data_IF_854367632937
#
_entry.id   IF_854367632937
#
_cell.length_a   1.000
_cell.length_b   1.000
_cell.length_c   1.000
_cell.angle_alpha   90.00
_cell.angle_beta   90.00
_cell.angle_gamma   90.00
#
_symmetry.space_group_name_H-M   'P 1'
#
loop_
_entity.id
_entity.type
_entity.pdbx_description
1 polymer ?
#
# COMPACT_ATOMS: atom_id res chain seq x y z
N UNK A 1 21.62 -5.06 -16.54
CA UNK A 1 21.68 -4.34 -16.97
C UNK A 1 23.35 -4.34 -18.19
N UNK A 2 24.52 -4.96 -17.91
CA UNK A 2 25.15 -5.09 -18.64
C UNK A 2 24.87 -5.42 -20.35
N UNK A 3 23.92 -6.46 -20.37
CA UNK A 3 23.46 -6.61 -21.52
C UNK A 3 22.24 -5.56 -22.16
N UNK A 4 22.26 -4.73 -21.66
CA UNK A 4 20.90 -3.57 -22.25
C UNK A 4 22.04 -2.65 -23.65
N UNK A 5 21.43 -2.68 -24.98
CA UNK A 5 22.49 -1.78 -25.49
C UNK A 5 22.20 -0.49 -25.93
N UNK A 6 21.29 0.12 -25.59
CA UNK A 6 20.56 1.47 -25.53
C UNK A 6 20.66 1.96 -24.28
N UNK A 7 21.77 3.18 -24.28
CA UNK A 7 21.71 4.18 -23.16
C UNK A 7 20.39 4.56 -22.27
N UNK A 8 19.67 4.83 -22.98
CA UNK A 8 17.75 5.30 -22.56
C UNK A 8 17.49 4.41 -21.97
N UNK A 9 17.65 3.07 -22.40
CA UNK A 9 16.82 1.61 -22.08
C UNK A 9 17.86 1.73 -20.32
N UNK A 10 18.97 1.57 -20.44
CA UNK A 10 19.98 1.72 -18.68
C UNK A 10 19.93 2.10 -18.21
N UNK A 11 19.29 4.00 -18.36
CA UNK A 11 18.78 4.96 -17.38
C UNK A 11 17.73 4.33 -16.71
N UNK A 12 16.83 4.12 -17.44
CA UNK A 12 15.11 3.47 -17.23
C UNK A 12 15.51 2.34 -16.29
N UNK A 13 16.43 1.36 -16.53
CA UNK A 13 16.22 0.37 -15.75
C UNK A 13 16.90 0.65 -14.80
N UNK A 14 17.85 1.68 -14.46
CA UNK A 14 18.60 2.00 -13.27
C UNK A 14 17.53 2.92 -12.36
N UNK A 15 16.97 3.85 -12.78
CA UNK A 15 15.50 4.62 -11.95
C UNK A 15 14.82 3.87 -11.36
N UNK A 16 14.35 2.72 -12.40
CA UNK A 16 13.00 1.25 -11.80
C UNK A 16 13.67 0.87 -10.61
N UNK A 17 15.23 0.07 -10.91
CA UNK A 17 16.22 -0.40 -9.77
C UNK A 17 16.02 0.35 -8.15
N UNK A 18 16.43 1.60 -8.18
CA UNK A 18 16.19 2.38 -7.45
C UNK A 18 14.96 2.53 -6.35
N UNK A 19 13.93 2.68 -7.08
CA UNK A 19 12.34 2.48 -6.93
C UNK A 19 12.08 1.13 -6.36
N UNK A 20 12.15 -0.02 -6.57
CA UNK A 20 12.34 -1.22 -6.44
C UNK A 20 13.03 -1.33 -5.00
N UNK A 21 14.16 -1.63 -5.00
CA UNK A 21 15.33 -1.70 -4.07
C UNK A 21 14.70 -0.52 -2.61
N UNK A 22 14.53 0.65 -2.74
CA UNK A 22 13.52 1.34 -1.84
C UNK A 22 12.37 0.40 -0.95
N UNK A 23 11.99 -0.09 -1.59
CA UNK A 23 10.20 -0.70 -1.81
C UNK A 23 10.19 -1.60 -0.66
N UNK A 24 11.30 -2.11 0.07
CA UNK A 24 11.27 -3.22 1.38
C UNK A 24 11.65 -3.31 2.46
N UNK A 25 11.72 -2.05 2.73
CA UNK A 25 12.60 -1.43 3.89
C UNK A 25 13.91 -1.46 3.74
N UNK A 26 14.59 -0.71 4.84
CA UNK A 26 16.13 -0.65 5.22
C UNK A 26 16.86 -1.61 6.09
N UNK A 27 17.83 -2.09 5.24
CA UNK A 27 18.84 -3.18 5.50
C UNK A 27 19.38 -3.14 6.67
N UNK A 28 20.26 -1.62 6.99
CA UNK A 28 20.88 -1.21 8.25
C UNK A 28 19.79 -0.78 9.65
N UNK A 29 19.14 -0.50 9.34
CA UNK A 29 18.02 -0.15 10.30
C UNK A 29 17.17 -1.10 10.83
N UNK A 30 16.93 -2.00 9.66
CA UNK A 30 16.11 -3.05 9.95
C UNK A 30 14.52 -2.78 10.22
N UNK A 31 13.97 -1.40 9.16
CA UNK A 31 13.02 -1.40 9.58
C UNK A 31 12.06 -1.40 7.93
N UNK A 32 10.89 -1.34 8.15
CA UNK A 32 9.79 -0.97 7.15
C UNK A 32 8.51 0.31 7.11
N UNK A 33 8.16 0.72 6.18
CA UNK A 33 7.21 1.85 7.04
C UNK A 33 6.30 2.44 5.66
N UNK A 34 5.53 3.04 5.98
CA UNK A 34 4.51 3.83 4.67
C UNK A 34 5.76 4.81 3.32
N UNK A 35 7.31 5.45 4.03
CA UNK A 35 7.63 5.75 2.33
C UNK A 35 8.48 4.07 1.41
N UNK A 36 8.36 3.10 2.04
CA UNK A 36 8.74 2.06 1.46
C UNK A 36 7.88 1.65 0.45
N UNK A 37 6.42 1.49 0.92
CA UNK A 37 5.11 1.42 0.72
C UNK A 37 5.14 2.68 -0.60
N UNK A 38 5.19 3.57 -0.37
CA UNK A 38 5.02 4.52 -1.77
C UNK A 38 6.21 4.53 -2.58
N UNK A 39 7.81 3.89 -2.12
CA UNK A 39 8.23 3.53 -3.30
C UNK A 39 7.91 2.75 -4.00
N UNK A 40 6.85 1.31 -3.64
CA UNK A 40 6.73 0.32 -4.44
C UNK A 40 5.75 1.11 -5.20
N UNK A 41 5.04 1.92 -4.94
CA UNK A 41 3.70 2.61 -5.50
C UNK A 41 4.41 3.53 -6.76
N UNK A 42 5.54 4.25 -6.92
CA UNK A 42 6.12 5.25 -7.48
C UNK A 42 6.71 4.00 -8.83
N UNK A 43 7.45 2.83 -8.03
CA UNK A 43 7.98 1.71 -9.12
C UNK A 43 6.71 0.93 -10.09
N UNK A 44 5.44 1.10 -9.25
CA UNK A 44 4.18 0.89 -10.22
C UNK A 44 3.78 1.73 -11.34
N UNK A 45 3.87 3.10 -10.95
CA UNK A 45 3.66 3.92 -11.63
C UNK A 45 4.47 4.54 -12.35
N UNK A 46 5.38 4.07 -12.36
CA UNK A 46 6.70 4.02 -13.70
C UNK A 46 6.33 3.34 -14.46
N UNK A 47 5.80 2.15 -13.93
CA UNK A 47 5.84 0.57 -15.42
C UNK A 47 4.38 0.93 -15.32
N UNK A 48 3.42 1.85 -15.17
CA UNK A 48 2.69 2.21 -15.70
C UNK A 48 2.70 3.05 -17.51
N UNK A 49 3.34 4.26 -16.73
CA UNK A 49 3.90 4.72 -17.64
C UNK A 49 4.83 4.67 -18.96
N UNK A 50 5.56 3.64 -18.38
CA UNK A 50 6.13 2.95 -19.83
C UNK A 50 5.37 1.74 -20.77
N UNK A 51 3.93 1.87 -20.27
CA UNK A 51 3.35 0.77 -21.00
C UNK A 51 3.04 -0.70 -20.80
N UNK A 52 3.83 -0.82 -19.61
CA UNK A 52 3.69 -2.06 -18.77
C UNK A 52 2.47 -2.85 -18.59
N UNK A 53 1.75 -2.31 -18.05
CA UNK A 53 0.07 -2.47 -18.05
C UNK A 53 -1.00 -2.49 -18.87
N UNK A 54 0.01 -2.91 -19.85
CA UNK A 54 -1.26 -3.02 -21.71
C UNK A 54 -1.57 -1.39 -21.94
N UNK A 55 -1.19 -0.75 -21.95
CA UNK A 55 -1.27 0.32 -22.38
C UNK A 55 -0.36 0.77 -23.17
N UNK A 56 -0.44 1.18 -24.66
CA UNK A 56 0.30 2.01 -24.95
C UNK A 56 0.45 3.40 -24.77
N UNK A 57 1.66 4.35 -25.40
CA UNK A 57 1.95 5.89 -25.07
C UNK A 57 0.91 6.71 -24.84
N UNK A 58 -0.17 6.43 -25.98
CA UNK A 58 -1.31 7.25 -26.00
C UNK A 58 -2.34 6.51 -26.22
N UNK A 59 -2.54 5.41 -24.97
CA UNK A 59 -3.90 4.61 -24.63
C UNK A 59 -3.39 4.20 -23.08
N UNK A 60 -4.33 4.59 -22.20
CA UNK A 60 -4.21 4.20 -20.59
C UNK A 60 -5.06 3.05 -20.56
N UNK A 61 -4.55 2.26 -19.71
CA UNK A 61 -5.10 1.05 -19.35
C UNK A 61 -6.60 1.29 -18.90
N UNK A 62 -7.63 0.09 -19.52
CA UNK A 62 -9.02 0.27 -18.83
C UNK A 62 -9.11 0.32 -17.14
N UNK A 63 -10.04 1.13 -16.99
CA UNK A 63 -10.29 1.23 -15.07
C UNK A 63 -10.74 -0.47 -14.62
N UNK A 64 -10.95 -1.24 -15.53
CA UNK A 64 -11.15 -2.42 -14.70
C UNK A 64 -9.73 -3.45 -15.11
N UNK A 65 -8.82 -3.15 -15.84
CA UNK A 65 -7.57 -3.64 -15.85
C UNK A 65 -6.69 -3.11 -14.76
N UNK A 66 -6.63 -1.66 -14.62
CA UNK A 66 -6.07 -1.05 -13.86
C UNK A 66 -6.54 -1.74 -12.12
N UNK A 67 -7.59 -2.34 -11.92
CA UNK A 67 -8.30 -2.46 -10.69
C UNK A 67 -7.85 -3.79 -10.85
N UNK A 68 -8.05 -4.74 -11.79
CA UNK A 68 -7.62 -6.36 -11.47
C UNK A 68 -6.27 -6.02 -11.09
N UNK A 69 -4.93 -5.51 -11.52
CA UNK A 69 -3.30 -5.29 -11.76
C UNK A 69 -3.31 -4.68 -10.14
N UNK A 70 -4.19 -3.57 -9.95
CA UNK A 70 -3.67 -3.52 -8.84
C UNK A 70 -4.16 -4.09 -7.29
N UNK A 71 -4.97 -5.11 -7.18
CA UNK A 71 -5.66 -5.88 -6.18
C UNK A 71 -4.56 -7.07 -6.31
N UNK A 72 -4.20 -7.67 -7.49
CA UNK A 72 -3.08 -8.33 -7.58
C UNK A 72 -1.82 -8.24 -7.25
N UNK A 73 -0.98 -7.27 -7.61
CA UNK A 73 0.00 -6.88 -7.23
C UNK A 73 0.14 -6.72 -5.99
N UNK A 74 -1.06 -5.70 -5.47
CA UNK A 74 -0.79 -5.42 -4.01
C UNK A 74 -1.11 -6.55 -3.37
N UNK A 75 -2.06 -7.89 -3.40
CA UNK A 75 -1.97 -8.86 -2.51
C UNK A 75 -0.81 -9.99 -2.38
N UNK A 76 -0.18 -9.82 -3.42
CA UNK A 76 1.52 -10.30 -3.66
C UNK A 76 2.41 -9.47 -2.58
N UNK A 77 2.38 -8.20 -3.08
CA UNK A 77 3.73 -7.18 -2.47
C UNK A 77 3.31 -7.39 -0.88
N UNK A 78 1.91 -7.27 -0.21
CA UNK A 78 1.76 -7.48 1.29
C UNK A 78 1.89 -9.02 1.72
N UNK A 79 1.74 -9.90 0.89
CA UNK A 79 2.12 -11.17 1.16
C UNK A 79 3.99 -11.17 1.81
N UNK A 80 4.49 -10.71 0.76
CA UNK A 80 5.68 -10.68 1.06
C UNK A 80 6.03 -9.78 1.80
N UNK A 81 5.67 -8.50 2.04
CA UNK A 81 6.58 -7.56 2.89
C UNK A 81 6.08 -8.28 4.48
N UNK A 82 4.75 -9.08 4.38
CA UNK A 82 4.41 -9.54 6.18
C UNK A 82 5.32 -10.12 6.57
N UNK A 83 5.85 -11.46 5.35
CA UNK A 83 6.82 -12.32 5.56
C UNK A 83 8.13 -11.84 5.93
N UNK A 84 8.52 -10.57 5.27
CA UNK A 84 9.98 -10.14 5.47
C UNK A 84 9.79 -8.84 7.03
N UNK A 85 8.70 -8.61 7.36
CA UNK A 85 9.13 -7.95 8.55
C UNK A 85 8.47 -9.17 9.68
N UNK A 86 8.02 -9.94 9.60
CA UNK A 86 7.83 -11.17 10.68
C UNK A 86 9.46 -12.25 10.64
N UNK A 87 9.81 -12.49 9.40
CA UNK A 87 11.06 -13.55 9.40
C UNK A 87 12.34 -12.52 9.80
N UNK A 88 12.51 -11.11 9.82
CA UNK A 88 13.68 -10.18 10.21
C UNK A 88 13.04 -9.29 11.10
N UNK A 89 11.87 -10.07 11.71
CA UNK A 89 11.34 -8.61 13.08
C UNK A 89 11.51 -7.21 12.86
N UNK A 90 11.15 -6.69 11.67
CA UNK A 90 11.38 -5.15 11.00
C UNK A 90 10.57 -4.10 12.24
N UNK A 91 11.36 -3.01 11.94
CA UNK A 91 10.86 -2.31 12.97
C UNK A 91 9.71 -1.59 12.41
N UNK A 92 8.41 -0.81 12.65
CA UNK A 92 7.90 0.25 12.18
C UNK A 92 8.87 1.36 12.15
N UNK A 93 9.08 1.41 10.56
CA UNK A 93 9.67 3.13 10.86
C UNK A 93 8.53 3.90 10.40
N UNK A 94 8.77 5.05 11.24
CA UNK A 94 8.09 6.39 11.20
C UNK A 94 6.49 5.99 11.62
N UNK A 95 6.33 5.19 12.36
CA UNK A 95 5.20 4.67 13.39
C UNK A 95 4.39 5.57 14.43
N UNK A 96 3.46 5.85 14.30
CA UNK A 96 2.71 6.89 15.21
C UNK A 96 2.23 5.96 16.42
N UNK A 97 2.64 4.33 16.34
CA UNK A 97 1.87 3.93 17.68
C UNK A 97 0.56 3.57 17.10
N UNK A 98 -0.04 3.70 18.71
CA UNK A 98 -1.43 3.74 18.31
C UNK A 98 -2.35 4.83 18.03
N UNK A 99 -1.57 6.03 17.69
CA UNK A 99 -2.07 7.10 16.87
C UNK A 99 -1.61 7.07 15.36
N UNK A 100 -1.79 5.74 14.52
CA UNK A 100 -1.34 5.46 13.76
C UNK A 100 -2.30 4.59 12.87
N UNK A 101 -2.81 4.75 11.27
CA UNK A 101 -3.78 3.83 10.98
C UNK A 101 -3.09 2.44 11.34
N UNK A 102 -1.95 1.79 10.91
CA UNK A 102 -1.16 0.85 11.13
C UNK A 102 0.10 0.48 11.23
N UNK A 103 1.04 -0.20 12.02
CA UNK A 103 2.30 0.27 11.93
C UNK A 103 3.26 0.03 10.65
N UNK A 104 2.76 -0.42 9.45
CA UNK A 104 3.76 -0.43 8.63
C UNK A 104 3.11 0.25 7.04
N UNK A 105 1.53 0.07 6.81
CA UNK A 105 0.94 0.17 5.56
C UNK A 105 -0.42 0.89 5.42
N UNK A 106 -0.34 1.68 4.70
CA UNK A 106 -1.48 2.84 4.15
C UNK A 106 -2.37 2.28 3.25
N UNK A 107 -1.15 2.35 1.83
CA UNK A 107 -2.15 2.12 0.76
C UNK A 107 -3.06 1.09 0.54
N UNK A 108 -2.78 0.21 1.04
CA UNK A 108 -4.17 -1.13 1.10
C UNK A 108 -5.15 -0.88 1.58
N UNK A 109 -5.19 0.09 2.86
CA UNK A 109 -6.38 0.41 3.38
C UNK A 109 -7.23 1.34 2.58
N UNK A 110 -6.53 1.71 1.24
CA UNK A 110 -7.44 2.89 0.91
C UNK A 110 -7.64 1.54 -0.42
N UNK A 111 -6.53 1.15 -1.14
CA UNK A 111 -7.30 0.58 -1.90
C UNK A 111 -8.17 -0.58 -2.24
N UNK A 112 -8.24 -1.07 -0.58
CA UNK A 112 -9.24 -1.98 0.11
C UNK A 112 -11.12 -1.06 0.24
N UNK A 113 -10.48 0.04 0.10
CA UNK A 113 -11.80 1.03 0.51
C UNK A 113 -12.36 0.99 -0.89
N UNK A 114 -11.66 0.90 -1.95
CA UNK A 114 -12.15 1.48 -2.75
C UNK A 114 -12.22 0.28 -3.70
N UNK A 115 -12.02 -0.85 -3.23
CA UNK A 115 -12.73 -2.01 -3.65
C UNK A 115 -14.03 -2.33 -3.34
N UNK A 116 -14.79 -1.88 -2.46
CA UNK A 116 -15.55 -2.17 -1.62
C UNK A 116 -16.94 -1.28 -2.10
N UNK A 117 -16.43 -0.34 -3.02
CA UNK A 117 -17.45 0.22 -3.60
C UNK A 117 -18.16 -0.46 -5.01
N UNK A 118 -17.30 -1.34 -4.70
CA UNK A 118 -17.55 -2.03 -6.33
C UNK A 118 -19.35 -2.83 -6.22
N UNK A 119 -20.03 -2.69 -7.48
CA UNK A 119 -21.32 -3.33 -7.56
C UNK A 119 -21.35 -4.67 -6.92
N UNK A 120 -22.04 -4.98 -6.24
CA UNK A 120 -22.28 -6.82 -5.61
C UNK A 120 -21.95 -6.60 -4.21
N UNK A 121 -20.95 -5.91 -3.75
CA UNK A 121 -20.40 -5.94 -2.41
C UNK A 121 -21.72 -5.34 -1.58
N UNK A 122 -22.11 -6.02 -0.18
CA UNK A 122 -23.06 -5.06 0.37
C UNK A 122 -22.15 -5.34 1.79
N UNK A 123 -20.96 -4.79 2.19
CA UNK A 123 -20.41 -4.92 3.60
C UNK A 123 -20.24 -3.19 4.20
N UNK A 124 -20.62 -2.90 5.06
CA UNK A 124 -20.17 -1.89 6.19
C UNK A 124 -18.93 -1.56 6.46
N UNK A 125 -18.38 -0.15 6.46
CA UNK A 125 -16.86 -0.28 7.51
C UNK A 125 -17.52 -0.56 9.05
N UNK A 126 -18.32 -0.74 9.57
CA UNK A 126 -18.26 -1.95 10.71
C UNK A 126 -18.18 -3.09 10.45
N UNK A 127 -18.30 -3.94 9.32
CA UNK A 127 -18.01 -5.39 8.97
C UNK A 127 -16.89 -5.68 9.42
N UNK A 128 -15.41 -5.07 10.00
CA UNK A 128 -14.76 -5.29 9.95
C UNK A 128 -14.56 -5.83 11.87
N UNK A 129 -15.23 -5.51 12.43
CA UNK A 129 -15.73 -6.45 13.69
C UNK A 129 -15.89 -8.04 13.42
N UNK A 130 -16.65 -8.48 12.57
CA UNK A 130 -17.02 -9.49 12.14
C UNK A 130 -16.00 -10.25 11.95
N UNK A 131 -15.00 -11.77 12.95
CA UNK A 131 -13.84 -12.11 12.78
C UNK A 131 -14.32 -13.47 11.14
N UNK A 132 -15.67 -13.81 11.49
CA UNK A 132 -15.82 -15.15 10.75
C UNK A 132 -15.92 -14.33 9.05
N UNK A 133 -16.56 -13.19 9.40
CA UNK A 133 -16.27 -12.41 7.94
C UNK A 133 -14.58 -11.53 7.67
N UNK A 134 -13.87 -11.22 7.90
CA UNK A 134 -12.68 -11.69 7.94
C UNK A 134 -12.00 -12.75 7.25
N UNK A 135 -12.24 -14.06 8.26
CA UNK A 135 -11.40 -15.57 7.84
C UNK A 135 -11.89 -15.64 6.53
N UNK A 136 -13.18 -15.36 5.96
CA UNK A 136 -13.76 -15.76 4.60
C UNK A 136 -13.05 -14.63 3.61
N UNK A 137 -13.33 -13.66 3.58
CA UNK A 137 -12.74 -12.31 2.93
C UNK A 137 -11.32 -12.15 2.27
N UNK A 138 -10.50 -13.00 3.55
CA UNK A 138 -8.80 -11.95 3.98
C UNK A 138 -8.24 -11.54 2.96
N UNK A 139 -8.65 -13.19 1.73
CA UNK A 139 -7.53 -13.38 0.30
C UNK A 139 -8.40 -12.46 -0.84
N UNK A 140 -9.40 -12.07 -0.95
CA UNK A 140 -10.47 -11.16 -2.05
C UNK A 140 -10.39 -9.38 -1.86
N UNK A 141 -10.59 -9.56 -0.01
CA UNK A 141 -10.37 -7.79 0.13
C UNK A 141 -9.27 -7.52 0.82
N UNK A 142 -8.77 -6.32 0.32
CA UNK A 142 -7.35 -5.97 0.82
C UNK A 142 -7.35 -5.84 2.30
N UNK A 143 -8.58 -4.94 2.51
CA UNK A 143 -8.52 -3.93 3.36
C UNK A 143 -9.28 -5.02 4.84
N UNK A 144 -10.09 -5.93 4.26
CA UNK A 144 -10.30 -7.09 4.97
C UNK A 144 -9.22 -8.04 5.53
N UNK A 145 -8.26 -8.00 4.88
CA UNK A 145 -6.92 -8.90 4.87
C UNK A 145 -6.10 -8.28 5.76
N UNK A 146 -6.02 -6.99 5.27
CA UNK A 146 -4.97 -6.15 6.45
C UNK A 146 -5.68 -5.74 7.70
N UNK A 147 -7.00 -6.13 7.62
CA UNK A 147 -7.85 -6.07 9.53
C UNK A 147 -7.43 -7.22 10.01
N UNK A 148 -7.86 -8.56 9.08
CA UNK A 148 -7.83 -9.97 9.92
C UNK A 148 -6.20 -10.31 10.02
N UNK A 149 -4.80 -9.69 9.46
CA UNK A 149 -3.47 -9.61 9.88
C UNK A 149 -3.42 -9.04 11.55
N UNK A 150 -3.97 -7.75 10.63
CA UNK A 150 -3.86 -7.26 12.28
C UNK A 150 -4.41 -7.61 13.63
N UNK A 151 -5.56 -7.99 13.50
CA UNK A 151 -6.09 -8.93 14.44
C UNK A 151 -5.29 -10.30 14.86
N UNK A 152 -4.41 -10.62 13.98
CA UNK A 152 -3.79 -12.41 14.02
C UNK A 152 -2.64 -12.08 15.40
N UNK A 153 -1.85 -10.92 15.07
CA UNK A 153 -0.63 -10.08 15.49
C UNK A 153 -1.32 -10.02 17.26
N UNK A 154 -2.17 -9.00 17.46
CA UNK A 154 -2.39 -8.41 18.41
C UNK A 154 -3.74 -9.75 19.52
N UNK A 155 -2.97 -10.58 19.39
CA UNK A 155 -4.09 -11.87 20.26
C UNK A 155 -4.40 -11.65 21.74
N UNK A 156 -5.42 -10.79 21.96
CA UNK A 156 -5.99 -10.75 23.47
C UNK A 156 -6.00 -9.40 24.19
N UNK A 157 -6.01 -8.46 23.23
CA UNK A 157 -6.23 -7.10 23.67
C UNK A 157 -7.52 -7.10 22.70
N UNK A 158 -8.74 -5.94 23.15
CA UNK A 158 -9.45 -5.57 22.07
C UNK A 158 -9.11 -4.74 21.11
N UNK A 159 -9.99 -4.98 19.78
CA UNK A 159 -9.30 -4.10 18.55
C UNK A 159 -9.26 -2.33 19.07
N UNK A 160 -10.28 -2.00 19.47
CA UNK A 160 -10.41 -0.64 19.61
C UNK A 160 -9.04 -0.31 20.75
N UNK A 161 -8.54 -0.90 21.64
CA UNK A 161 -7.32 -0.65 22.57
C UNK A 161 -6.16 -0.38 21.33
N UNK A 162 -5.71 -1.56 20.64
CA UNK A 162 -4.63 -1.80 19.77
C UNK A 162 -4.40 -1.00 18.40
N UNK A 163 -6.06 -0.50 18.20
CA UNK A 163 -6.23 0.41 16.53
C UNK A 163 -7.21 0.94 16.48
N UNK A 164 -7.36 2.05 17.10
CA UNK A 164 -8.13 2.88 17.55
C UNK A 164 -9.01 3.57 16.42
N UNK A 165 -7.73 4.02 15.96
CA UNK A 165 -8.17 4.97 14.23
C UNK A 165 -8.86 4.30 13.21
N UNK A 166 -8.67 2.81 13.10
CA UNK A 166 -9.67 1.89 12.68
C UNK A 166 -10.54 1.52 12.97
N UNK A 167 -10.61 1.39 14.55
CA UNK A 167 -11.57 1.25 14.78
C UNK A 167 -13.01 2.63 15.06
N UNK A 168 -12.27 3.68 15.39
CA UNK A 168 -12.81 4.74 14.70
C UNK A 168 -13.31 5.06 13.33
N UNK A 169 -12.56 5.13 12.22
CA UNK A 169 -13.02 4.86 11.11
C UNK A 169 -13.69 3.54 10.73
N UNK A 170 -14.20 2.25 11.34
CA UNK A 170 -15.08 2.07 11.19
C UNK A 170 -16.89 2.13 11.26
N UNK A 171 -17.08 3.61 12.45
CA UNK A 171 -17.91 3.95 12.59
C UNK A 171 -18.27 4.94 11.55
N UNK A 172 -17.39 4.97 10.06
CA UNK A 172 -18.03 6.05 8.93
C UNK A 172 -19.54 5.47 8.42
N UNK A 173 -20.30 6.12 7.87
CA UNK A 173 -20.79 5.46 6.95
C UNK A 173 -21.35 4.75 6.06
N UNK A 174 -20.19 5.15 5.01
CA UNK A 174 -19.47 4.53 3.84
C UNK A 174 -18.42 4.07 3.34
N UNK A 175 -17.90 3.44 2.73
CA UNK A 175 -16.41 2.81 2.60
C UNK A 175 -15.78 4.00 1.49
N UNK A 176 -17.22 4.76 0.39
CA UNK A 176 -16.71 5.92 -0.29
C UNK A 176 -16.02 7.07 0.92
N UNK A 177 -16.93 7.33 2.00
CA UNK A 177 -16.34 8.07 3.34
C UNK A 177 -15.04 7.77 3.11
N UNK A 178 -15.01 6.60 3.96
CA UNK A 178 -13.62 5.62 4.23
C UNK A 178 -12.61 6.26 3.13
N UNK A 179 -12.57 5.73 2.02
CA UNK A 179 -11.65 5.93 1.06
C UNK A 179 -11.25 7.68 0.59
N UNK A 180 -12.54 8.73 0.99
CA UNK A 180 -11.56 9.89 0.86
C UNK A 180 -10.88 9.85 1.83
N UNK A 181 -11.32 9.56 3.26
CA UNK A 181 -10.46 9.72 4.20
C UNK A 181 -9.19 9.43 4.33
N UNK A 182 -8.86 8.11 3.67
CA UNK A 182 -7.58 7.53 3.57
C UNK A 182 -6.94 7.94 2.47
N UNK A 183 -7.08 8.58 1.65
CA UNK A 183 -6.40 9.36 1.08
C UNK A 183 -6.25 10.79 1.25
N UNK A 184 -6.67 11.36 2.35
CA UNK A 184 -6.56 12.50 2.71
C UNK A 184 -5.40 12.56 3.85
N UNK A 185 -5.86 11.43 4.26
CA UNK A 185 -4.61 10.90 5.60
C UNK A 185 -3.24 10.81 4.56
N UNK A 186 -3.26 9.57 3.56
CA UNK A 186 -2.09 9.67 2.63
C UNK A 186 -1.07 10.65 2.43
N UNK A 187 -2.10 11.78 1.71
CA UNK A 187 -1.49 13.08 1.95
C UNK A 187 -0.70 13.45 2.80
N UNK A 188 -1.77 13.88 4.11
CA UNK A 188 -1.10 14.10 4.76
C UNK A 188 -0.09 13.79 6.21
N UNK A 189 -0.08 12.35 6.04
CA UNK A 189 0.72 12.12 6.74
C UNK A 189 1.77 11.02 6.36
N UNK A 190 1.70 10.98 4.70
CA UNK A 190 2.79 10.39 4.50
C UNK A 190 3.70 10.83 3.15
N UNK A 191 2.89 12.01 2.44
CA UNK A 191 3.51 12.79 1.16
C UNK A 191 3.59 14.39 1.28
N UNK A 192 3.10 14.54 2.29
CA UNK A 192 3.30 15.78 3.51
C UNK A 192 4.32 15.70 4.74
N UNK A 193 5.11 14.52 4.49
CA UNK A 193 6.51 14.41 5.54
C UNK A 193 7.06 14.17 5.18
N UNK A 194 8.33 15.51 5.52
CA UNK A 194 9.64 15.27 5.04
C UNK A 194 10.60 13.90 5.10
N UNK A 195 10.26 13.57 6.38
CA UNK A 195 11.00 12.51 6.89
C UNK A 195 10.83 11.04 5.82
N UNK A 196 9.35 11.33 5.30
CA UNK A 196 9.04 10.08 4.49
C UNK A 196 9.42 10.44 2.87
N UNK A 197 9.53 11.44 2.53
CA UNK A 197 9.45 12.02 0.94
C UNK A 197 10.94 12.44 0.62
N UNK A 198 11.54 12.27 1.82
CA UNK A 198 13.30 12.85 1.72
C UNK A 198 13.71 11.18 0.88
N UNK A 199 13.59 10.44 0.93
CA UNK A 199 14.13 9.04 0.43
C UNK A 199 13.63 8.97 -0.87
N UNK A 200 12.85 9.76 -1.54
CA UNK A 200 12.28 9.60 -3.35
C UNK A 200 13.09 10.30 -3.73
N UNK A 201 13.54 9.33 -5.01
CA UNK A 201 14.88 9.45 -5.86
C UNK A 201 13.08 10.05 -6.89
N UNK A 202 13.66 11.46 -7.40
CA UNK A 202 13.47 12.04 -8.47
C UNK A 202 14.42 11.93 -9.66
N UNK A 203 13.94 11.48 -10.63
CA UNK A 203 14.88 11.57 -12.30
C UNK A 203 13.65 11.99 -13.04
N UNK A 204 14.27 10.81 -14.21
CA UNK A 204 13.35 11.55 -15.59
C UNK A 204 11.91 10.67 -15.73
N UNK A 205 11.84 9.44 -15.11
CA UNK A 205 10.69 8.87 -15.22
C UNK A 205 9.47 9.41 -14.01
N UNK A 206 10.02 10.36 -13.04
CA UNK A 206 9.11 10.63 -11.92
C UNK A 206 10.49 12.10 -11.25
N UNK A 207 9.75 13.23 -11.87
CA UNK A 207 10.48 14.42 -11.77
C UNK A 207 9.63 14.89 -10.73
N UNK A 208 9.91 16.19 -9.89
CA UNK A 208 10.03 16.88 -8.87
C UNK A 208 9.37 18.59 -9.52
N UNK A 209 9.19 18.63 -10.75
CA UNK A 209 8.37 19.69 -11.45
C UNK A 209 6.98 19.59 -11.29
#
# INVERSE_FOLDING_TARGET
IESITEQNDRDIVIELIAYFQAAFGHEVRLDYGTGHECSFQVFLFVLCKLGCFGSTTDVPPSAEHLKATTISIWSAYLSLTRQVQTDYMLEPAGSHGVWGLDDYHCLPFYFGACQMQSDGLDYRPDSIHDNSLLERERNSLLYFGCIRYIKSLKKGAPFYEHSPMLNDISNLLSWAKVASGLLRLFEGEVLDKRQVVQHFVFKNLFTAD
#
